data_IF_353083608759
#
_entry.id   IF_353083608759
#
_cell.length_a   1.000
_cell.length_b   1.000
_cell.length_c   1.000
_cell.angle_alpha   90.00
_cell.angle_beta   90.00
_cell.angle_gamma   90.00
#
_symmetry.space_group_name_H-M   'P 1'
#
loop_
_entity.id
_entity.type
_entity.pdbx_description
1 polymer ?
#
# COMPACT_ATOMS: atom_id res chain seq x y z
N UNK A 1 26.90 -11.58 15.31
CA UNK A 1 26.70 -10.20 15.28
C UNK A 1 26.57 -9.89 14.00
N UNK A 2 27.70 -9.42 13.26
CA UNK A 2 27.45 -8.76 11.84
C UNK A 2 26.46 -10.08 10.72
N UNK A 3 26.39 -11.19 10.79
CA UNK A 3 25.48 -12.02 10.17
C UNK A 3 23.95 -11.95 10.00
N UNK A 4 23.86 -11.64 11.19
CA UNK A 4 22.39 -11.15 11.89
C UNK A 4 21.60 -9.93 11.50
N UNK A 5 22.75 -8.74 11.46
CA UNK A 5 22.62 -7.34 10.59
C UNK A 5 22.57 -7.27 9.53
N UNK A 6 23.51 -8.09 8.71
CA UNK A 6 22.96 -8.07 7.15
C UNK A 6 21.72 -9.26 7.21
N UNK A 7 21.28 -10.36 7.74
CA UNK A 7 20.01 -10.79 7.21
C UNK A 7 18.25 -9.79 7.21
N UNK A 8 19.05 -9.20 8.69
CA UNK A 8 18.00 -8.08 9.01
C UNK A 8 17.89 -7.33 8.09
N UNK A 9 18.94 -6.68 7.77
CA UNK A 9 19.00 -5.30 6.47
C UNK A 9 18.24 -6.21 5.01
N UNK A 10 18.84 -7.34 4.83
CA UNK A 10 17.89 -7.88 3.59
C UNK A 10 16.88 -7.96 3.64
N UNK A 11 16.23 -8.45 5.09
CA UNK A 11 14.93 -8.79 4.79
C UNK A 11 13.83 -7.71 4.83
N UNK A 12 14.43 -6.50 5.37
CA UNK A 12 13.73 -5.28 5.51
C UNK A 12 13.57 -4.60 4.01
N UNK A 13 14.95 -5.16 3.21
CA UNK A 13 15.33 -4.66 1.64
C UNK A 13 13.58 -5.41 1.03
N UNK A 14 13.90 -6.62 1.19
CA UNK A 14 12.70 -7.68 0.16
C UNK A 14 11.41 -7.31 1.08
N UNK A 15 11.26 -7.06 2.02
CA UNK A 15 9.68 -6.87 2.62
C UNK A 15 9.70 -5.70 2.21
N UNK A 16 10.36 -4.45 2.28
CA UNK A 16 9.85 -2.81 1.76
C UNK A 16 9.52 -2.72 0.11
N UNK A 17 10.36 -3.20 -0.51
CA UNK A 17 10.04 -3.53 -1.88
C UNK A 17 8.55 -4.21 -2.15
N UNK A 18 8.40 -4.84 -1.69
CA UNK A 18 7.14 -5.47 -1.74
C UNK A 18 6.01 -4.54 -1.21
N UNK A 19 6.19 -4.02 -0.14
CA UNK A 19 5.46 -3.32 0.43
C UNK A 19 5.63 -1.63 -0.53
N UNK A 20 6.03 -0.98 -1.02
CA UNK A 20 6.30 -0.25 -2.17
C UNK A 20 5.49 -0.48 -3.51
N UNK A 21 5.78 -1.88 -4.07
CA UNK A 21 4.74 -2.52 -5.17
C UNK A 21 3.87 -2.35 -4.96
N UNK A 22 2.97 -2.97 -3.88
CA UNK A 22 1.87 -3.02 -3.18
C UNK A 22 1.20 -1.94 -3.25
N UNK A 23 1.39 -1.05 -2.35
CA UNK A 23 0.80 0.72 -2.71
C UNK A 23 0.66 1.03 -3.82
N UNK A 24 1.59 1.01 -5.13
CA UNK A 24 2.08 1.27 -6.71
C UNK A 24 0.53 0.60 -7.06
N UNK A 25 0.06 -0.84 -7.00
CA UNK A 25 -0.58 -2.19 -7.36
C UNK A 25 -2.03 -1.31 -6.43
N UNK A 26 -1.91 -1.07 -5.68
CA UNK A 26 -3.58 -0.52 -5.28
C UNK A 26 -3.76 1.09 -5.79
N UNK A 27 -2.77 2.03 -5.76
CA UNK A 27 -2.69 3.33 -6.57
C UNK A 27 -3.37 2.89 -8.14
N UNK A 28 -2.64 1.42 -9.19
CA UNK A 28 -3.24 1.24 -10.35
C UNK A 28 -4.62 0.72 -10.42
N UNK A 29 -5.15 0.09 -9.08
CA UNK A 29 -6.75 -0.01 -8.89
C UNK A 29 -7.39 0.92 -9.02
N UNK A 30 -7.18 1.86 -8.04
CA UNK A 30 -7.98 3.33 -8.06
C UNK A 30 -8.09 4.04 -9.21
N UNK A 31 -6.69 4.17 -10.11
CA UNK A 31 -6.52 5.07 -11.89
C UNK A 31 -7.30 3.91 -12.74
N UNK A 32 -7.43 2.38 -12.42
CA UNK A 32 -8.57 2.01 -13.09
C UNK A 32 -9.80 2.18 -12.80
N UNK A 33 -10.25 2.37 -12.10
CA UNK A 33 -11.84 2.74 -11.27
C UNK A 33 -11.95 4.54 -11.44
N UNK A 34 -11.32 5.39 -11.67
CA UNK A 34 -11.32 6.56 -12.16
C UNK A 34 -11.75 6.93 -13.58
N UNK A 35 -10.43 6.07 -14.13
CA UNK A 35 -10.58 6.05 -15.78
C UNK A 35 -11.61 5.42 -16.55
N UNK A 36 -12.40 4.40 -15.68
CA UNK A 36 -13.92 4.00 -15.60
C UNK A 36 -15.03 4.90 -15.44
N UNK A 37 -14.69 5.97 -14.77
CA UNK A 37 -15.84 6.60 -15.04
C UNK A 37 -16.65 6.91 -14.05
N UNK A 38 -16.22 5.61 -12.92
CA UNK A 38 -16.89 5.77 -11.44
C UNK A 38 -17.47 6.67 -11.13
N UNK A 39 -18.53 6.84 -10.90
CA UNK A 39 -19.01 7.95 -9.79
C UNK A 39 -18.03 8.34 -8.79
N UNK A 40 -18.04 9.53 -8.11
CA UNK A 40 -17.76 10.14 -6.94
C UNK A 40 -16.44 10.65 -6.97
N UNK A 41 -16.11 10.31 -7.87
CA UNK A 41 -14.24 10.64 -7.94
C UNK A 41 -14.19 11.91 -8.50
N UNK A 42 -13.54 13.19 -7.82
CA UNK A 42 -13.20 14.15 -7.91
C UNK A 42 -12.31 14.11 -9.12
N UNK A 43 -11.92 15.39 -9.49
CA UNK A 43 -11.13 15.78 -10.74
C UNK A 43 -9.87 15.58 -10.82
N UNK A 44 -9.32 15.24 -9.83
CA UNK A 44 -7.93 15.03 -9.13
C UNK A 44 -8.07 14.04 -8.27
N UNK A 45 -7.77 12.32 -8.47
CA UNK A 45 -8.45 11.45 -7.31
C UNK A 45 -7.15 11.31 -6.70
N UNK A 46 -7.12 12.00 -4.97
CA UNK A 46 -6.46 11.78 -4.12
C UNK A 46 -5.45 10.44 -3.94
N UNK A 47 -6.30 9.47 -3.92
CA UNK A 47 -5.56 8.08 -3.98
C UNK A 47 -4.84 7.69 -4.24
N UNK A 48 -4.47 7.51 -5.19
CA UNK A 48 -3.15 7.43 -6.18
C UNK A 48 -1.90 8.37 -5.75
N UNK A 49 -2.24 9.34 -5.83
CA UNK A 49 -1.22 10.17 -5.21
C UNK A 49 -0.69 10.07 -3.97
N UNK A 50 -1.47 9.81 -3.12
CA UNK A 50 -1.33 9.72 -1.68
C UNK A 50 -0.44 8.25 -1.92
N UNK A 51 -1.07 7.35 -2.22
CA UNK A 51 -0.28 5.38 -2.28
C UNK A 51 0.91 5.71 -3.39
N UNK A 52 0.89 6.34 -4.54
CA UNK A 52 2.07 6.75 -5.47
C UNK A 52 3.37 7.37 -4.78
N UNK A 53 2.98 8.63 -3.70
CA UNK A 53 4.36 9.20 -3.11
C UNK A 53 4.32 8.19 -1.64
N UNK A 54 3.78 7.44 -1.23
CA UNK A 54 4.25 6.61 -0.14
C UNK A 54 5.10 5.60 -0.48
N UNK A 55 4.47 4.91 -1.89
CA UNK A 55 5.06 4.09 -2.28
C UNK A 55 6.62 4.76 -2.59
N UNK A 56 6.81 5.34 -3.35
CA UNK A 56 7.76 5.94 -3.53
C UNK A 56 9.33 6.08 -2.54
N UNK A 57 8.29 7.08 -1.69
CA UNK A 57 9.16 7.31 -0.33
C UNK A 57 9.51 6.16 0.49
N UNK A 58 9.16 4.65 0.25
CA UNK A 58 9.11 3.58 1.21
C UNK A 58 10.43 2.98 -0.28
N UNK A 59 9.96 3.21 -1.14
CA UNK A 59 11.51 2.41 -2.05
C UNK A 59 12.69 3.64 -2.12
N UNK A 60 12.44 4.43 -1.62
CA UNK A 60 14.01 5.06 -1.99
C UNK A 60 14.66 5.47 -0.79
N UNK A 61 13.93 5.53 0.55
CA UNK A 61 14.07 6.12 2.02
C UNK A 61 14.21 5.54 3.15
N UNK A 62 13.39 4.21 2.99
CA UNK A 62 12.73 3.51 4.25
C UNK A 62 13.90 2.87 4.71
N UNK A 63 15.12 2.29 3.76
CA UNK A 63 16.49 2.44 4.50
C UNK A 63 17.03 3.34 5.79
N UNK A 64 16.72 4.48 5.42
CA UNK A 64 17.23 5.77 6.19
C UNK A 64 17.17 6.50 7.03
N UNK A 65 15.58 6.37 6.65
CA UNK A 65 14.74 7.03 7.84
C UNK A 65 13.48 6.17 8.29
N UNK A 66 13.57 5.61 9.72
CA UNK A 66 12.54 4.61 10.18
C UNK A 66 10.91 5.60 10.64
N UNK A 67 10.69 6.57 10.25
CA UNK A 67 9.44 7.39 10.02
C UNK A 67 8.75 7.08 8.86
N UNK A 68 9.58 6.65 7.60
CA UNK A 68 8.68 6.08 6.33
C UNK A 68 8.03 5.48 6.31
N UNK A 69 8.13 4.24 7.00
CA UNK A 69 7.23 3.22 6.67
C UNK A 69 6.14 3.20 7.86
N UNK A 70 6.20 4.39 8.70
CA UNK A 70 4.70 4.67 9.54
C UNK A 70 4.00 5.68 8.42
N UNK A 71 4.51 6.45 8.30
CA UNK A 71 3.68 7.00 6.93
C UNK A 71 3.12 6.15 5.90
N UNK A 72 3.94 5.43 5.22
CA UNK A 72 3.05 4.56 4.53
C UNK A 72 2.31 3.60 4.76
N UNK A 73 2.30 2.87 6.33
CA UNK A 73 1.10 2.26 6.75
C UNK A 73 -0.02 3.30 6.81
N UNK A 74 0.18 4.91 7.39
CA UNK A 74 -1.04 5.17 7.36
C UNK A 74 -1.74 5.56 6.40
N UNK A 75 -1.08 5.59 4.74
CA UNK A 75 -1.62 6.03 3.98
C UNK A 75 -1.99 5.19 3.08
N UNK A 76 -1.72 3.49 3.68
CA UNK A 76 -2.59 2.47 3.07
C UNK A 76 -3.75 1.87 3.76
N UNK A 77 -3.70 2.32 5.38
CA UNK A 77 -4.97 2.41 6.00
C UNK A 77 -6.11 3.76 5.72
N UNK A 78 -5.35 4.90 5.69
CA UNK A 78 -6.53 5.90 5.51
C UNK A 78 -7.28 5.68 3.65
N UNK A 79 -6.41 4.97 2.80
CA UNK A 79 -7.59 4.62 1.72
C UNK A 79 -8.16 3.29 1.81
N UNK A 80 -7.46 2.18 2.62
CA UNK A 80 -8.46 1.31 2.99
C UNK A 80 -9.50 1.30 3.91
N UNK A 81 -9.56 2.83 4.72
CA UNK A 81 -11.05 3.29 5.75
C UNK A 81 -11.85 4.36 4.54
N UNK A 82 -11.48 4.96 3.12
CA UNK A 82 -11.93 5.99 2.31
C UNK A 82 -12.66 4.55 1.85
N UNK A 83 -12.44 3.73 1.38
CA UNK A 83 -12.79 2.35 0.71
C UNK A 83 -14.14 2.12 1.43
N UNK A 84 -13.39 1.23 2.62
CA UNK A 84 -14.71 0.75 3.33
C UNK A 84 -15.99 1.83 3.49
N UNK A 85 -15.79 3.23 3.80
CA UNK A 85 -16.79 3.70 4.18
C UNK A 85 -17.76 4.32 3.25
N UNK A 86 -16.86 4.37 1.79
CA UNK A 86 -17.34 4.50 0.51
C UNK A 86 -18.58 4.13 0.56
N UNK A 87 -18.55 1.85 0.76
CA UNK A 87 -19.15 0.93 0.82
C UNK A 87 -19.46 0.72 -0.68
N UNK A 88 -19.47 1.36 -1.46
CA UNK A 88 -19.86 0.40 -2.91
C UNK A 88 -18.91 -0.63 -3.42
N UNK A 89 -17.79 -0.91 -3.00
CA UNK A 89 -16.84 -1.57 -2.74
C UNK A 89 -17.57 -3.55 -3.23
N UNK A 90 -18.51 -3.55 -2.20
CA UNK A 90 -19.22 -4.88 -2.30
C UNK A 90 -20.20 -4.78 -3.97
N UNK A 91 -21.01 -3.83 -3.92
CA UNK A 91 -21.44 -3.96 -4.92
C UNK A 91 -20.59 -3.56 -7.04
N UNK A 92 -19.48 -3.58 -6.89
CA UNK A 92 -18.76 -3.73 -7.57
C UNK A 92 -17.73 -5.08 -8.02
N UNK A 93 -17.89 -5.62 -6.72
CA UNK A 93 -17.15 -7.25 -6.66
C UNK A 93 -18.48 -7.67 -6.88
N UNK A 94 -19.62 -7.66 -6.98
CA UNK A 94 -20.33 -8.65 -7.22
C UNK A 94 -21.22 -8.67 -8.71
N UNK A 95 -20.81 -7.26 -9.07
CA UNK A 95 -21.02 -6.71 -10.63
C UNK A 95 -19.78 -7.38 -11.90
N UNK A 96 -19.51 -8.34 -12.41
CA UNK A 96 -18.68 -8.72 -12.83
C UNK A 96 -18.77 -8.30 -14.31
N UNK A 97 -19.98 -8.21 -15.24
CA UNK A 97 -20.52 -7.36 -16.20
C UNK A 97 -20.12 -6.19 -16.21
N UNK A 98 -19.34 -5.40 -15.57
CA UNK A 98 -19.05 -4.03 -15.60
C UNK A 98 -17.31 -4.39 -14.69
N UNK A 99 -16.77 -4.71 -16.16
CA UNK A 99 -15.13 -5.25 -16.19
C UNK A 99 -14.39 -4.29 -15.61
N UNK A 100 -14.33 -2.66 -15.68
CA UNK A 100 -13.26 -2.42 -15.68
C UNK A 100 -13.62 -1.65 -14.05
N UNK A 101 -14.84 -1.57 -13.55
CA UNK A 101 -15.11 -1.50 -12.17
C UNK A 101 -14.94 -2.53 -11.63
N UNK A 102 -14.83 -3.96 -11.62
CA UNK A 102 -14.68 -4.75 -11.21
C UNK A 102 -13.27 -5.28 -10.57
N UNK A 103 -12.62 -5.06 -12.33
CA UNK A 103 -11.23 -5.29 -11.71
C UNK A 103 -10.11 -4.63 -11.16
N UNK A 104 -10.43 -3.56 -11.64
CA UNK A 104 -10.04 -1.97 -10.63
C UNK A 104 -10.67 -2.08 -9.08
N UNK A 105 -11.35 -2.28 -8.93
CA UNK A 105 -11.82 -2.96 -7.54
C UNK A 105 -10.99 -4.04 -6.79
N UNK A 106 -10.41 -5.37 -7.60
CA UNK A 106 -10.12 -6.17 -7.03
C UNK A 106 -8.45 -5.48 -7.25
N UNK A 107 -7.88 -5.72 -7.93
CA UNK A 107 -6.65 -4.73 -7.71
C UNK A 107 -6.32 -3.93 -6.92
N UNK A 108 -7.35 -3.17 -6.30
CA UNK A 108 -7.15 -1.93 -5.49
C UNK A 108 -7.27 -2.66 -4.23
N UNK A 109 -8.17 -3.57 -3.66
CA UNK A 109 -8.37 -4.25 -2.72
C UNK A 109 -6.99 -4.99 -2.52
N UNK A 110 -6.93 -5.98 -3.12
CA UNK A 110 -5.35 -6.90 -3.24
C UNK A 110 -4.53 -6.10 -2.80
N UNK A 111 -4.01 -4.92 -3.30
CA UNK A 111 -2.53 -3.76 -3.20
C UNK A 111 -2.78 -3.62 -2.05
N UNK A 112 -3.98 -3.12 -1.39
CA UNK A 112 -3.88 -2.36 -0.39
C UNK A 112 -3.87 -3.95 0.72
N UNK A 113 -4.59 -4.48 0.70
CA UNK A 113 -4.41 -6.04 1.66
C UNK A 113 -3.51 -6.16 1.83
N UNK A 114 -2.11 -6.44 0.78
CA UNK A 114 -0.96 -6.70 1.21
C UNK A 114 0.19 -5.57 1.69
N UNK A 115 -0.24 -4.55 0.85
CA UNK A 115 0.54 -2.99 1.77
C UNK A 115 0.04 -2.95 2.74
N UNK A 116 -0.85 -3.17 3.77
CA UNK A 116 -1.29 -3.03 5.20
C UNK A 116 -0.61 -4.06 5.71
N UNK A 117 -0.31 -5.43 5.30
CA UNK A 117 0.54 -6.56 5.95
C UNK A 117 1.91 -6.21 5.91
N UNK A 118 2.80 -6.23 4.55
CA UNK A 118 4.22 -5.79 4.54
C UNK A 118 4.31 -4.49 4.86
N UNK A 119 3.60 -3.37 5.11
CA UNK A 119 3.65 -2.12 5.83
C UNK A 119 4.43 -2.55 7.73
N UNK A 120 3.34 -3.14 8.22
CA UNK A 120 3.11 -3.53 9.38
C UNK A 120 4.20 -4.06 9.76
N UNK A 121 4.97 -5.10 8.91
CA UNK A 121 6.00 -6.01 9.27
C UNK A 121 7.29 -5.16 8.79
N UNK A 122 7.32 -4.11 7.84
CA UNK A 122 8.48 -3.42 7.82
C UNK A 122 8.23 -2.70 8.67
N UNK A 123 7.33 -1.82 9.80
CA UNK A 123 7.55 -0.79 10.65
C UNK A 123 7.93 -1.33 11.95
N UNK A 124 7.21 -2.97 12.27
CA UNK A 124 7.77 -3.39 13.27
C UNK A 124 9.56 -3.57 13.40
N UNK A 125 9.62 -4.18 12.54
CA UNK A 125 11.18 -4.13 11.84
C UNK A 125 12.14 -3.38 12.40
N UNK A 126 11.81 -1.97 11.61
CA UNK A 126 12.36 -0.69 12.01
C UNK A 126 12.21 0.06 13.47
N UNK A 127 11.50 -0.46 14.01
CA UNK A 127 11.04 0.08 15.35
C UNK A 127 12.23 -0.94 16.79
N UNK A 128 12.17 -2.31 16.23
CA UNK A 128 12.67 -3.41 17.09
C UNK A 128 14.43 -3.45 17.10
N UNK A 129 14.49 -2.94 19.27
CA UNK A 129 16.08 -3.19 19.49
C UNK A 129 16.54 -4.13 18.81
N UNK A 130 17.82 -4.06 18.69
CA UNK A 130 18.88 -5.32 18.55
C UNK A 130 19.07 -5.57 19.66
N UNK A 131 18.38 -6.63 20.24
CA UNK A 131 19.00 -7.46 21.33
C UNK A 131 20.07 -7.43 21.76
N UNK A 132 21.18 -7.14 22.42
CA UNK A 132 22.63 -7.40 22.89
C UNK A 132 22.53 -8.69 23.65
N UNK A 133 22.71 -10.12 23.20
CA UNK A 133 23.00 -11.11 23.98
C UNK A 133 24.58 -11.56 23.68
#
# INVERSE_FOLDING_TARGET
MKEMVIEKNRTLNWVGKIHAVSLFVAALGILILYFSGVPGFPLIPPGPIILGIAGILVFTLASRWKWIPFISVLAGLFISFGTIIEGSIWGRLTNISDFAPFVGTLIQGLGLVVAVITGLIVLAKAFRPIETV
#
